data_IF_180289506932
#
_entry.id   IF_180289506932
#
_cell.length_a   1.000
_cell.length_b   1.000
_cell.length_c   1.000
_cell.angle_alpha   90.00
_cell.angle_beta   90.00
_cell.angle_gamma   90.00
#
_symmetry.space_group_name_H-M   'P 1'
#
loop_
_entity.id
_entity.type
_entity.pdbx_description
1 polymer ?
#
# COMPACT_ATOMS: atom_id res chain seq x y z
N UNK A 1 -33.92 -23.48 10.76
CA UNK A 1 -33.87 -23.93 9.38
C UNK A 1 -32.94 -22.76 8.93
N UNK A 2 -32.08 -22.68 9.02
CA UNK A 2 -31.11 -21.45 8.87
C UNK A 2 -30.43 -21.77 7.26
N UNK A 3 -30.93 -20.81 6.33
CA UNK A 3 -30.67 -20.79 4.84
C UNK A 3 -28.59 -20.79 4.75
N UNK A 4 -28.46 -21.54 3.92
CA UNK A 4 -27.16 -22.19 3.98
C UNK A 4 -26.81 -21.24 2.09
N UNK A 5 -26.68 -20.30 1.94
CA UNK A 5 -26.80 -20.02 0.32
C UNK A 5 -25.44 -18.74 0.68
N UNK A 6 -25.02 -17.94 1.38
CA UNK A 6 -24.08 -16.82 1.25
C UNK A 6 -23.08 -17.64 0.71
N UNK A 7 -22.59 -18.90 0.45
CA UNK A 7 -21.39 -19.46 -0.41
C UNK A 7 -21.52 -19.40 -1.40
N UNK A 8 -21.77 -19.62 -2.12
CA UNK A 8 -21.93 -19.99 -3.94
C UNK A 8 -21.44 -18.50 -4.72
N UNK A 9 -21.55 -17.26 -4.28
CA UNK A 9 -21.67 -16.14 -5.48
C UNK A 9 -20.07 -15.92 -5.56
N UNK A 10 -18.95 -16.01 -4.87
CA UNK A 10 -17.75 -16.31 -5.32
C UNK A 10 -17.01 -17.81 -6.08
N UNK A 11 -17.50 -18.47 -6.27
CA UNK A 11 -17.47 -19.76 -7.56
C UNK A 11 -17.45 -19.11 -8.48
N UNK A 12 -18.14 -18.63 -9.22
CA UNK A 12 -18.54 -17.98 -10.53
C UNK A 12 -17.46 -17.02 -11.29
N UNK A 13 -16.97 -16.41 -10.01
CA UNK A 13 -15.87 -15.10 -10.69
C UNK A 13 -14.29 -15.76 -11.14
N UNK A 14 -14.54 -16.74 -10.56
CA UNK A 14 -13.22 -17.58 -10.77
C UNK A 14 -12.57 -18.41 -12.10
N UNK A 15 -14.13 -18.39 -12.93
CA UNK A 15 -13.82 -19.24 -14.36
C UNK A 15 -13.61 -18.09 -15.04
N UNK A 16 -13.34 -17.17 -14.59
CA UNK A 16 -12.83 -15.80 -15.21
C UNK A 16 -11.63 -14.52 -14.98
N UNK A 17 -11.16 -15.33 -14.18
CA UNK A 17 -9.69 -14.30 -14.13
C UNK A 17 -9.01 -14.06 -15.10
N UNK A 18 -9.64 -14.37 -16.65
CA UNK A 18 -8.87 -13.51 -18.04
C UNK A 18 -9.82 -12.48 -18.03
N UNK A 19 -11.02 -11.88 -17.40
CA UNK A 19 -12.02 -11.35 -17.18
C UNK A 19 -12.05 -10.24 -15.76
N UNK A 20 -10.67 -10.43 -15.14
CA UNK A 20 -11.32 -9.19 -13.70
C UNK A 20 -10.71 -8.01 -14.32
N UNK A 21 -12.09 -7.43 -14.22
CA UNK A 21 -11.95 -5.76 -14.50
C UNK A 21 -10.97 -5.28 -13.36
N UNK A 22 -9.61 -4.69 -13.76
CA UNK A 22 -8.81 -4.54 -13.01
C UNK A 22 -8.79 -2.77 -12.63
N UNK A 23 -9.46 -2.34 -12.05
CA UNK A 23 -9.67 -0.56 -11.92
C UNK A 23 -8.28 -0.38 -11.63
N UNK A 24 -7.13 0.90 -12.26
CA UNK A 24 -6.13 0.97 -11.80
C UNK A 24 -6.37 2.22 -12.41
N UNK A 25 -5.54 3.67 -11.59
CA UNK A 25 -5.11 4.79 -12.60
C UNK A 25 -4.40 4.89 -13.84
N UNK A 26 -4.76 5.54 -14.77
CA UNK A 26 -3.71 5.40 -16.12
C UNK A 26 -2.70 5.65 -16.21
N UNK A 27 -1.66 6.42 -15.46
CA UNK A 27 -0.50 6.34 -15.14
C UNK A 27 0.32 5.09 -14.57
N UNK A 28 -0.32 3.94 -14.36
CA UNK A 28 0.31 2.42 -14.12
C UNK A 28 0.13 1.84 -15.36
N UNK A 29 -0.41 1.83 -16.39
CA UNK A 29 -0.37 1.50 -17.64
C UNK A 29 0.56 0.65 -18.16
N UNK A 30 1.62 1.05 -18.49
CA UNK A 30 3.14 0.79 -18.72
C UNK A 30 3.56 -0.05 -17.88
N UNK A 31 2.94 -0.43 -16.34
CA UNK A 31 3.41 -1.11 -15.29
C UNK A 31 2.52 -2.35 -16.06
N UNK A 32 1.48 -2.55 -16.17
CA UNK A 32 0.61 -3.57 -16.10
C UNK A 32 0.24 -3.93 -16.98
N UNK A 33 0.63 -3.28 -17.74
CA UNK A 33 0.68 -3.83 -19.49
C UNK A 33 2.03 -5.18 -19.69
N UNK A 34 3.18 -4.79 -18.74
CA UNK A 34 4.25 -5.05 -18.79
C UNK A 34 3.93 -6.33 -17.84
N UNK A 35 3.39 -6.52 -16.88
CA UNK A 35 3.06 -7.55 -15.93
C UNK A 35 2.06 -8.23 -16.03
N UNK A 36 0.89 -7.84 -16.75
CA UNK A 36 -0.22 -8.55 -17.44
C UNK A 36 -0.31 -9.73 -17.31
N UNK A 37 0.60 -10.60 -18.12
CA UNK A 37 0.45 -11.95 -17.97
C UNK A 37 0.92 -12.87 -17.04
N UNK A 38 2.50 -12.20 -16.27
CA UNK A 38 2.82 -12.72 -14.99
C UNK A 38 1.39 -12.47 -14.13
N UNK A 39 0.94 -11.43 -13.73
CA UNK A 39 -0.16 -11.37 -12.96
C UNK A 39 -0.99 -12.20 -13.08
N UNK A 40 -1.39 -12.41 -14.21
CA UNK A 40 -2.61 -13.23 -14.62
C UNK A 40 -2.32 -15.01 -13.58
N UNK A 41 -0.97 -15.61 -14.10
CA UNK A 41 -0.40 -16.57 -13.72
C UNK A 41 -0.44 -16.59 -12.33
N UNK A 42 0.27 -15.96 -11.80
CA UNK A 42 0.01 -15.37 -10.27
C UNK A 42 -1.24 -15.80 -9.67
N UNK A 43 -2.18 -15.08 -9.95
CA UNK A 43 -3.37 -15.21 -9.62
C UNK A 43 -4.17 -16.66 -10.07
N UNK A 44 -3.82 -17.09 -11.08
CA UNK A 44 -4.44 -18.81 -11.14
C UNK A 44 -3.37 -19.68 -10.06
N UNK A 45 -2.50 -19.73 -10.04
CA UNK A 45 -1.79 -20.22 -9.07
C UNK A 45 -2.65 -19.90 -7.80
N UNK A 46 -2.26 -18.67 -6.92
CA UNK A 46 -3.33 -17.88 -5.73
C UNK A 46 -4.86 -18.87 -5.59
N UNK A 47 -5.88 -18.76 -6.99
CA UNK A 47 -6.97 -19.14 -6.81
C UNK A 47 -6.96 -20.98 -7.30
N UNK A 48 -6.33 -21.25 -8.05
CA UNK A 48 -6.78 -22.64 -8.71
C UNK A 48 -5.96 -23.67 -7.61
N UNK A 49 -4.54 -23.67 -7.44
CA UNK A 49 -3.80 -24.82 -6.68
C UNK A 49 -4.79 -24.65 -5.40
N UNK A 50 -5.21 -24.07 -5.03
CA UNK A 50 -6.10 -24.29 -3.40
C UNK A 50 -6.93 -25.22 -3.42
N UNK A 51 -7.15 -25.41 -4.78
CA UNK A 51 -8.89 -25.95 -5.07
C UNK A 51 -8.40 -27.51 -5.05
N UNK A 52 -7.32 -28.35 -5.46
CA UNK A 52 -7.36 -29.41 -5.73
C UNK A 52 -6.95 -30.30 -3.80
N UNK A 53 -6.94 -29.34 -2.92
CA UNK A 53 -6.90 -29.65 -1.84
C UNK A 53 -7.77 -29.63 -0.65
N UNK A 54 -9.57 -30.26 -1.13
CA UNK A 54 -10.64 -30.03 -0.79
C UNK A 54 -10.98 -29.49 0.55
N UNK A 55 -10.13 -28.43 0.66
CA UNK A 55 -10.80 -26.85 1.80
C UNK A 55 -10.76 -26.09 1.18
N UNK A 56 -12.25 -24.95 0.86
CA UNK A 56 -12.47 -24.13 1.00
C UNK A 56 -11.39 -23.05 1.40
N UNK A 57 -10.16 -22.85 0.77
CA UNK A 57 -9.39 -21.63 1.50
C UNK A 57 -9.60 -20.45 0.92
N UNK A 58 -9.34 -20.05 2.56
CA UNK A 58 -10.11 -18.31 1.81
C UNK A 58 -9.07 -17.59 1.71
N UNK A 59 -9.08 -16.65 1.04
CA UNK A 59 -8.10 -15.51 0.39
C UNK A 59 -8.49 -14.20 0.68
N UNK A 60 -7.73 -13.51 1.51
CA UNK A 60 -7.57 -11.78 1.63
C UNK A 60 -6.70 -11.16 0.83
N UNK A 61 -7.09 -9.98 0.54
CA UNK A 61 -8.46 -9.20 0.38
C UNK A 61 -9.28 -10.00 -0.29
N UNK A 62 -10.74 -9.55 -0.47
CA UNK A 62 -11.53 -9.71 -1.41
C UNK A 62 -10.80 -9.39 -2.94
N UNK A 63 -11.11 -10.34 -4.31
CA UNK A 63 -10.60 -10.12 -5.08
C UNK A 63 -10.49 -8.99 -6.05
N UNK A 64 -11.82 -8.11 -5.65
CA UNK A 64 -11.69 -6.38 -6.23
C UNK A 64 -10.87 -5.34 -5.68
N UNK A 65 -10.63 -5.97 -4.62
CA UNK A 65 -9.23 -5.06 -3.45
C UNK A 65 -8.05 -5.54 -3.89
N UNK A 66 -7.50 -6.46 -4.30
CA UNK A 66 -6.11 -6.80 -4.36
C UNK A 66 -5.50 -5.49 -5.45
N UNK A 67 -5.67 -5.13 -6.02
CA UNK A 67 -5.35 -4.06 -6.98
C UNK A 67 -5.67 -2.58 -6.36
N UNK A 68 -6.41 -2.32 -5.20
CA UNK A 68 -6.85 -1.09 -4.73
C UNK A 68 -6.00 -0.48 -4.39
N UNK A 69 -4.30 -0.72 -3.86
CA UNK A 69 -3.77 0.90 -4.05
C UNK A 69 -2.97 1.21 -5.17
N UNK A 70 -3.16 0.65 -6.17
CA UNK A 70 -3.12 1.33 -7.65
C UNK A 70 -4.29 2.17 -8.21
N UNK A 71 -5.00 2.55 -7.21
CA UNK A 71 -6.69 3.61 -7.87
C UNK A 71 -5.88 4.90 -8.23
N UNK A 72 -4.85 4.73 -6.47
CA UNK A 72 -3.86 6.23 -6.90
C UNK A 72 -3.60 6.52 -7.91
N UNK A 73 -3.10 7.94 -8.60
CA UNK A 73 -2.13 8.48 -9.43
C UNK A 73 -0.41 8.34 -8.76
N UNK A 74 0.17 7.84 -9.78
CA UNK A 74 1.74 7.46 -9.31
C UNK A 74 1.89 9.34 -8.95
N UNK A 75 1.22 10.35 -9.66
CA UNK A 75 1.68 12.01 -10.16
C UNK A 75 1.47 12.63 -8.68
N UNK A 76 0.26 11.45 -7.66
CA UNK A 76 -0.16 11.90 -6.31
C UNK A 76 0.76 11.47 -4.98
N UNK A 77 1.10 10.49 -4.88
CA UNK A 77 2.23 9.69 -4.53
C UNK A 77 3.23 10.14 -3.49
N UNK A 78 3.18 10.86 -2.53
CA UNK A 78 3.63 11.58 -1.45
C UNK A 78 4.92 10.64 -0.78
N UNK A 79 4.00 9.89 -0.03
CA UNK A 79 4.61 8.89 1.04
C UNK A 79 4.22 7.28 0.06
N UNK A 80 5.26 6.69 0.36
CA UNK A 80 5.40 5.15 -0.23
C UNK A 80 5.13 4.24 1.19
N UNK A 81 4.00 4.21 1.87
CA UNK A 81 4.17 2.97 2.78
C UNK A 81 3.89 1.74 2.85
N UNK A 82 5.08 0.95 3.16
CA UNK A 82 5.12 -0.59 3.17
C UNK A 82 4.55 -1.31 3.92
N UNK A 83 3.45 -2.04 3.89
CA UNK A 83 3.33 -3.30 4.79
C UNK A 83 3.57 -4.51 4.40
N UNK A 84 3.89 -5.52 5.23
CA UNK A 84 4.17 -6.82 4.65
C UNK A 84 3.16 -7.67 3.42
N UNK A 85 2.14 -8.06 4.52
CA UNK A 85 0.52 -8.82 3.49
C UNK A 85 -0.21 -8.48 3.98
N UNK A 86 -1.83 -8.64 3.66
CA UNK A 86 -2.83 -7.89 4.20
C UNK A 86 -3.25 -8.91 5.44
N UNK A 87 -3.89 -8.08 6.63
CA UNK A 87 -4.59 -9.02 7.37
C UNK A 87 -5.38 -10.10 7.28
N UNK A 88 -4.69 -11.52 7.68
CA UNK A 88 -5.48 -12.60 7.31
C UNK A 88 -6.84 -12.87 7.99
N UNK A 89 -7.38 -12.30 8.95
CA UNK A 89 -8.70 -12.26 9.61
C UNK A 89 -9.70 -12.40 8.86
N UNK A 90 -11.08 -12.72 9.12
CA UNK A 90 -12.07 -12.29 8.56
C UNK A 90 -12.58 -10.86 8.63
N UNK A 91 -12.70 -10.01 6.72
CA UNK A 91 -13.43 -9.31 6.63
C UNK A 91 -12.42 -7.83 7.03
N UNK A 92 -11.30 -8.13 7.33
CA UNK A 92 -10.25 -7.76 7.97
C UNK A 92 -9.16 -6.64 6.35
N UNK A 93 -8.84 -7.20 5.62
CA UNK A 93 -7.79 -6.39 4.94
C UNK A 93 -8.72 -5.94 3.92
N UNK A 94 -8.46 -4.49 3.41
CA UNK A 94 -9.46 -3.75 2.05
C UNK A 94 -8.38 -3.85 0.95
N UNK A 95 -7.40 -4.30 0.91
CA UNK A 95 -6.23 -3.59 -0.40
C UNK A 95 -5.46 -2.67 -0.23
N UNK A 96 -5.19 -2.29 1.32
CA UNK A 96 -5.01 -0.98 1.81
C UNK A 96 -3.42 -1.54 2.76
N UNK A 97 -2.93 -1.37 2.91
CA UNK A 97 -1.40 -1.43 3.75
C UNK A 97 -1.73 -0.71 5.15
N UNK A 98 -2.02 -2.06 6.60
CA UNK A 98 -2.30 -1.73 7.70
C UNK A 98 -3.77 -1.16 8.12
N UNK A 99 -4.40 -0.63 6.75
CA UNK A 99 -5.61 -0.94 6.97
C UNK A 99 -6.87 -1.80 6.99
N UNK A 100 -8.18 -1.68 7.65
CA UNK A 100 -9.09 -2.57 7.81
C UNK A 100 -10.10 -1.95 7.12
N UNK A 101 -11.53 -2.64 6.49
CA UNK A 101 -12.61 -2.15 6.55
C UNK A 101 -13.10 -1.57 7.94
N UNK A 102 -14.07 -0.41 7.67
CA UNK A 102 -15.05 0.38 8.20
C UNK A 102 -15.89 -0.83 9.17
N UNK A 103 -16.04 -0.73 10.52
CA UNK A 103 -16.74 -1.65 11.50
C UNK A 103 -15.50 -2.84 12.29
N UNK A 104 -14.51 -2.63 11.25
CA UNK A 104 -13.40 -3.73 12.20
C UNK A 104 -12.49 -3.37 12.80
N UNK A 105 -12.26 -4.02 13.99
CA UNK A 105 -11.37 -3.88 15.34
C UNK A 105 -10.43 -3.57 15.10
N UNK A 106 -10.05 -2.04 15.11
CA UNK A 106 -8.42 -1.31 14.89
C UNK A 106 -7.35 -2.58 15.17
N UNK A 107 -6.68 -3.13 14.30
CA UNK A 107 -5.47 -4.16 14.71
C UNK A 107 -4.52 -3.72 15.33
N UNK A 108 -3.67 -4.42 16.39
CA UNK A 108 -2.51 -3.93 16.90
C UNK A 108 -1.45 -2.71 16.27
N UNK A 109 -1.32 -3.33 15.19
CA UNK A 109 -0.43 -2.50 14.42
C UNK A 109 -0.68 -1.22 14.30
N UNK A 110 -2.17 -0.59 13.65
CA UNK A 110 -2.42 0.30 13.27
C UNK A 110 -3.05 0.88 14.58
N UNK A 111 -3.43 0.57 15.87
CA UNK A 111 -3.29 1.01 17.24
C UNK A 111 -1.82 1.80 17.18
N UNK A 112 -1.06 1.08 17.04
CA UNK A 112 0.60 1.79 17.40
C UNK A 112 1.03 2.93 16.49
N UNK A 113 0.44 2.42 15.28
CA UNK A 113 0.72 3.95 14.41
C UNK A 113 0.11 4.96 15.09
N UNK A 114 -1.19 4.96 15.15
CA UNK A 114 -2.06 6.13 16.00
C UNK A 114 -1.59 6.62 16.91
N UNK A 115 -1.17 5.55 17.83
CA UNK A 115 -0.52 6.22 19.34
C UNK A 115 0.82 7.05 18.99
N UNK A 116 1.58 6.98 18.03
CA UNK A 116 2.81 7.20 17.35
C UNK A 116 2.48 9.29 16.97
N UNK A 117 1.67 8.53 16.18
CA UNK A 117 1.01 9.98 15.53
C UNK A 117 0.44 10.81 17.04
N UNK A 118 -0.43 10.53 17.58
CA UNK A 118 -1.05 11.51 18.95
C UNK A 118 0.29 11.92 19.67
N UNK A 119 1.53 10.94 19.62
CA UNK A 119 2.81 11.12 20.42
C UNK A 119 3.47 12.25 19.49
N UNK A 120 3.60 12.25 18.80
CA UNK A 120 4.28 13.19 17.57
C UNK A 120 3.55 14.98 17.61
N UNK A 121 2.34 14.39 17.39
CA UNK A 121 1.58 15.47 16.89
C UNK A 121 0.60 15.89 17.91
N UNK A 122 0.76 16.01 19.24
CA UNK A 122 -0.18 16.24 20.65
C UNK A 122 -0.84 17.17 19.88
N UNK A 123 -0.91 18.20 19.43
CA UNK A 123 -1.87 19.58 18.90
C UNK A 123 -2.57 19.73 18.08
N UNK A 124 -2.48 18.48 17.42
CA UNK A 124 -3.37 17.80 16.40
C UNK A 124 -4.17 16.71 17.03
N UNK A 125 -5.40 17.53 16.90
CA UNK A 125 -6.99 17.05 17.46
C UNK A 125 -7.23 15.32 16.43
N UNK A 126 -6.36 14.35 16.55
CA UNK A 126 -6.56 13.35 16.18
C UNK A 126 -8.29 13.00 16.11
N UNK A 127 -8.75 12.11 15.14
CA UNK A 127 -10.12 10.85 15.70
C UNK A 127 -9.90 10.21 14.99
N UNK A 128 -9.49 8.93 15.82
CA UNK A 128 -9.00 7.20 15.14
C UNK A 128 -9.88 6.64 16.04
N UNK A 129 -11.23 6.67 15.34
CA UNK A 129 -12.69 5.75 15.31
C UNK A 129 -12.51 4.45 15.00
N UNK A 130 -11.83 4.61 13.53
CA UNK A 130 -11.66 3.45 12.98
C UNK A 130 -10.70 3.18 12.34
N UNK A 131 -10.32 1.62 11.37
CA UNK A 131 -9.04 1.31 10.99
C UNK A 131 -9.02 1.74 9.18
N UNK A 132 -9.76 2.22 8.93
CA UNK A 132 -9.57 2.44 7.17
C UNK A 132 -9.16 3.95 7.17
N UNK A 133 -8.17 3.72 6.34
CA UNK A 133 -6.89 4.36 5.79
C UNK A 133 -7.09 4.93 4.36
N UNK A 134 -8.46 4.81 3.95
CA UNK A 134 -8.58 5.48 2.13
C UNK A 134 -8.23 6.94 1.95
N UNK A 135 -8.74 7.59 3.32
CA UNK A 135 -8.14 9.15 3.52
C UNK A 135 -6.90 9.63 2.89
N UNK A 136 -6.15 8.58 3.76
CA UNK A 136 -4.69 8.79 3.32
C UNK A 136 -4.43 8.54 2.07
N UNK A 137 -4.59 8.00 1.11
CA UNK A 137 -4.53 7.32 0.25
C UNK A 137 -5.07 8.49 -1.12
N UNK A 138 -6.18 8.81 -0.71
CA UNK A 138 -7.20 9.66 -1.89
C UNK A 138 -7.05 11.60 -1.07
N UNK A 139 -6.60 11.53 -0.04
CA UNK A 139 -6.03 13.27 0.10
C UNK A 139 -5.08 13.58 0.30
N UNK A 140 -4.16 12.68 0.91
CA UNK A 140 -2.95 12.75 1.41
C UNK A 140 -1.71 12.48 0.84
N UNK A 141 -2.08 11.62 -0.43
CA UNK A 141 -1.19 11.16 -1.13
C UNK A 141 -0.14 10.06 -0.91
N UNK A 142 -0.93 9.41 0.18
CA UNK A 142 0.12 7.55 0.87
C UNK A 142 -0.51 6.70 0.18
N UNK A 143 0.94 6.15 -0.71
CA UNK A 143 0.80 4.62 -1.20
C UNK A 143 0.83 3.80 -0.24
N UNK A 144 -0.08 3.39 0.34
CA UNK A 144 -0.39 2.46 1.31
C UNK A 144 -0.60 0.67 0.71
N UNK A 145 1.20 0.40 -0.15
CA UNK A 145 1.25 -0.98 -0.27
C UNK A 145 1.89 -2.16 0.47
N UNK A 146 1.15 -3.31 0.49
CA UNK A 146 1.63 -3.99 0.44
C UNK A 146 2.60 -5.22 0.17
N UNK A 147 3.49 -5.16 0.11
CA UNK A 147 5.53 -6.11 -0.23
C UNK A 147 4.45 -7.18 -1.20
N UNK A 148 3.53 -8.10 -0.41
CA UNK A 148 2.69 -9.50 -0.75
C UNK A 148 1.10 -8.73 -1.00
N UNK A 149 0.58 -9.12 -2.19
CA UNK A 149 -0.97 -8.65 -2.52
C UNK A 149 -2.33 -9.56 -1.85
N UNK A 150 -1.43 -10.95 -1.76
CA UNK A 150 -2.84 -11.36 -0.69
C UNK A 150 -2.49 -12.70 0.16
N UNK A 151 -3.25 -13.20 0.51
CA UNK A 151 -2.82 -13.73 1.98
C UNK A 151 -3.87 -14.76 2.37
N UNK A 152 -3.62 -16.11 2.46
CA UNK A 152 -4.37 -17.09 3.08
C UNK A 152 -4.65 -16.77 4.27
N UNK A 153 -6.25 -16.94 4.81
CA UNK A 153 -6.30 -16.92 6.13
C UNK A 153 -5.58 -18.19 6.91
N UNK A 154 -5.65 -16.83 8.01
CA UNK A 154 -4.42 -17.49 9.10
C UNK A 154 -3.14 -17.80 8.92
N UNK A 155 -2.59 -17.66 7.60
CA UNK A 155 -1.34 -18.11 7.33
C UNK A 155 -0.49 -17.04 6.90
N UNK A 156 -0.17 -15.85 7.90
CA UNK A 156 1.11 -14.93 7.38
C UNK A 156 1.69 -14.82 6.43
N UNK A 157 1.85 -14.38 5.35
CA UNK A 157 3.51 -14.78 4.44
C UNK A 157 3.32 -15.58 3.57
N UNK A 158 1.92 -16.73 3.18
CA UNK A 158 1.84 -17.56 2.44
C UNK A 158 2.04 -17.16 1.15
N UNK A 159 1.78 -16.17 0.29
CA UNK A 159 1.86 -15.77 -0.76
C UNK A 159 3.01 -14.60 -1.43
N UNK A 160 3.58 -14.48 -0.15
CA UNK A 160 4.86 -13.31 -0.28
C UNK A 160 5.74 -13.48 -1.49
N UNK A 161 6.26 -14.80 -1.59
CA UNK A 161 6.98 -15.31 -2.93
C UNK A 161 6.46 -15.23 -4.48
N UNK A 162 5.01 -15.22 -4.30
CA UNK A 162 4.66 -14.94 -5.56
C UNK A 162 4.52 -13.45 -6.25
N UNK A 163 4.40 -12.67 -5.22
CA UNK A 163 4.04 -11.41 -5.39
C UNK A 163 5.37 -10.12 -5.16
N UNK A 164 6.42 -10.99 -4.47
CA UNK A 164 7.99 -10.37 -4.66
C UNK A 164 8.47 -9.29 -5.80
N UNK A 165 8.54 -10.12 -6.90
CA UNK A 165 8.91 -9.50 -7.87
C UNK A 165 8.51 -8.60 -8.67
N UNK A 166 6.94 -8.78 -8.62
CA UNK A 166 6.00 -7.52 -8.80
C UNK A 166 6.05 -6.06 -7.93
N UNK A 167 5.80 -6.54 -6.99
CA UNK A 167 5.86 -5.64 -5.54
C UNK A 167 7.19 -4.72 -6.14
N UNK A 168 8.53 -5.54 -6.24
CA UNK A 168 9.76 -4.78 -6.45
C UNK A 168 9.93 -4.22 -7.55
N UNK A 169 9.40 -4.22 -8.82
CA UNK A 169 8.90 -3.56 -9.40
C UNK A 169 8.48 -2.34 -9.59
N UNK A 170 7.15 -2.51 -8.90
CA UNK A 170 6.49 -1.27 -8.46
C UNK A 170 7.25 -0.46 -7.45
N UNK A 171 8.12 -0.39 -6.66
CA UNK A 171 8.70 0.46 -6.07
C UNK A 171 9.81 1.52 -6.35
N UNK A 172 10.48 0.44 -7.62
CA UNK A 172 11.25 0.91 -8.36
C UNK A 172 10.70 1.90 -9.43
N UNK A 173 9.73 1.64 -9.82
CA UNK A 173 8.52 2.43 -10.91
C UNK A 173 8.39 3.47 -10.14
N UNK A 174 7.57 3.45 -9.74
CA UNK A 174 7.44 4.60 -8.51
C UNK A 174 8.88 6.04 -8.41
N UNK A 175 9.54 5.13 -7.88
CA UNK A 175 11.16 6.15 -7.31
C UNK A 175 11.52 6.38 -9.09
N UNK A 176 11.52 5.71 -10.15
CA UNK A 176 12.28 5.82 -12.00
C UNK A 176 10.91 7.35 -12.11
N UNK A 177 9.65 6.64 -11.96
CA UNK A 177 8.92 8.27 -12.28
C UNK A 177 8.63 9.36 -11.80
N UNK A 178 9.03 9.17 -10.82
CA UNK A 178 9.24 10.33 -9.87
C UNK A 178 10.25 11.54 -9.61
N UNK A 179 11.51 10.46 -10.40
CA UNK A 179 12.71 10.94 -9.93
C UNK A 179 13.19 11.86 -11.13
N UNK A 180 12.44 10.60 -12.62
CA UNK A 180 12.77 11.33 -14.46
C UNK A 180 12.00 12.50 -14.40
N UNK A 181 10.82 12.74 -13.49
CA UNK A 181 10.22 13.98 -13.64
C UNK A 181 11.01 14.99 -13.24
N UNK A 182 11.46 14.86 -12.23
CA UNK A 182 12.86 16.39 -12.01
C UNK A 182 13.72 16.62 -12.60
N UNK A 183 13.97 15.21 -13.13
CA UNK A 183 14.85 15.47 -13.90
C UNK A 183 14.94 16.60 -15.07
N UNK A 184 13.70 16.21 -16.00
CA UNK A 184 13.38 16.70 -17.10
C UNK A 184 13.12 18.24 -17.17
N UNK A 185 12.06 18.61 -15.67
CA UNK A 185 11.74 20.19 -15.07
C UNK A 185 12.92 20.42 -15.14
N UNK A 186 13.99 20.13 -14.37
CA UNK A 186 15.15 21.16 -14.30
C UNK A 186 15.92 21.21 -15.17
N UNK A 187 16.12 20.62 -16.05
CA UNK A 187 16.31 20.76 -17.40
C UNK A 187 15.99 22.00 -18.94
N UNK A 188 14.53 22.07 -18.40
CA UNK A 188 13.80 22.17 -19.01
C UNK A 188 13.37 23.77 -19.22
N UNK A 189 13.56 24.22 -17.58
CA UNK A 189 13.15 26.10 -17.63
C UNK A 189 15.10 26.83 -17.95
N UNK A 190 15.71 25.94 -18.61
CA UNK A 190 16.89 26.88 -19.45
C UNK A 190 16.23 27.30 -20.90
N UNK A 191 15.17 26.74 -21.39
CA UNK A 191 14.33 27.07 -22.58
C UNK A 191 13.14 27.76 -22.56
N UNK A 192 13.22 29.12 -22.76
CA UNK A 192 12.07 30.01 -22.79
C UNK A 192 10.67 29.05 -23.14
N UNK A 193 10.05 28.11 -22.32
CA UNK A 193 8.81 28.09 -22.65
C UNK A 193 7.78 28.36 -21.66
N UNK A 194 7.03 29.81 -21.98
CA UNK A 194 6.27 30.15 -20.39
C UNK A 194 5.03 30.11 -20.43
N UNK A 195 4.88 28.92 -21.61
CA UNK A 195 3.15 28.09 -21.34
C UNK A 195 3.27 26.76 -20.67
N UNK A 196 4.26 26.45 -19.18
CA UNK A 196 3.58 25.61 -18.62
C UNK A 196 3.16 25.98 -17.19
N UNK A 197 1.42 25.27 -17.43
CA UNK A 197 1.30 25.91 -15.83
C UNK A 197 1.86 25.44 -14.89
N UNK A 198 2.81 25.92 -13.91
CA UNK A 198 3.25 26.30 -12.77
C UNK A 198 2.58 25.70 -11.72
N UNK A 199 2.05 24.46 -11.54
CA UNK A 199 1.38 24.05 -10.48
C UNK A 199 2.92 23.33 -9.60
N UNK A 200 3.45 24.07 -9.10
CA UNK A 200 4.43 24.06 -8.16
C UNK A 200 4.53 22.48 -7.40
N UNK A 201 4.40 21.41 -8.19
CA UNK A 201 4.33 19.91 -7.57
C UNK A 201 5.89 19.67 -7.05
N UNK A 202 6.14 20.12 -5.51
CA UNK A 202 6.99 19.98 -5.42
C UNK A 202 7.15 18.50 -4.82
N UNK A 203 8.05 17.56 -5.98
CA UNK A 203 8.08 16.62 -6.14
C UNK A 203 9.06 15.92 -5.35
N UNK A 204 8.88 15.65 -4.16
CA UNK A 204 9.62 15.11 -3.49
C UNK A 204 9.02 13.70 -2.84
N UNK A 205 9.88 12.95 -2.45
CA UNK A 205 8.53 11.41 -2.26
C UNK A 205 9.35 11.01 -1.29
N UNK A 206 8.63 10.02 0.06
CA UNK A 206 9.19 9.70 1.14
C UNK A 206 8.83 7.96 1.18
N UNK A 207 9.74 7.22 0.79
CA UNK A 207 9.65 5.74 1.37
C UNK A 207 9.99 5.67 2.74
N UNK A 208 8.55 5.15 3.10
CA UNK A 208 8.46 4.74 5.32
C UNK A 208 8.91 3.48 5.40
N UNK A 209 9.83 2.67 5.60
CA UNK A 209 9.83 1.72 5.81
C UNK A 209 9.64 1.14 6.71
N UNK A 210 8.74 0.40 7.43
CA UNK A 210 8.60 -0.22 8.58
C UNK A 210 9.13 -1.09 9.01
N UNK A 211 10.21 -1.47 9.74
CA UNK A 211 10.56 -3.10 10.29
C UNK A 211 11.64 -3.65 8.74
N UNK A 212 11.78 -4.39 9.13
CA UNK A 212 13.05 -5.41 8.50
C UNK A 212 12.91 -5.67 7.42
N UNK A 213 11.84 -6.51 6.93
CA UNK A 213 11.23 -6.86 5.34
C UNK A 213 10.77 -5.74 4.74
N UNK A 214 10.59 -4.45 5.25
CA UNK A 214 10.13 -3.22 4.41
C UNK A 214 11.32 -3.11 4.06
N UNK A 215 12.56 -2.60 4.82
CA UNK A 215 13.93 -2.37 4.68
C UNK A 215 14.01 -3.18 4.09
N UNK A 216 14.54 -4.09 3.67
CA UNK A 216 14.76 -4.96 2.45
C UNK A 216 14.46 -3.92 0.74
N UNK A 217 13.57 -3.68 0.83
CA UNK A 217 13.16 -2.90 -0.31
C UNK A 217 14.10 -1.54 -0.49
N UNK A 218 14.49 -0.92 0.51
CA UNK A 218 16.04 0.18 0.21
C UNK A 218 17.16 0.27 -0.58
N UNK A 219 16.84 -1.00 -0.87
CA UNK A 219 17.98 -1.48 -2.49
C UNK A 219 17.32 -0.61 -3.73
N UNK A 220 15.76 -0.42 -3.99
CA UNK A 220 15.60 -0.10 -5.01
C UNK A 220 14.96 1.60 -4.91
N UNK A 221 15.54 2.25 -3.80
CA UNK A 221 15.25 3.97 -3.45
C UNK A 221 16.49 4.35 -3.36
N UNK A 222 17.17 5.39 -3.71
CA UNK A 222 18.20 6.20 -3.13
C UNK A 222 17.99 6.91 -1.44
N UNK A 223 19.01 6.50 -0.60
CA UNK A 223 18.83 6.71 0.92
C UNK A 223 18.44 8.11 1.27
N UNK A 224 18.65 8.87 0.53
CA UNK A 224 17.70 10.48 0.90
C UNK A 224 16.38 10.45 0.64
N UNK A 225 15.76 9.31 -0.31
CA UNK A 225 14.53 9.54 0.07
C UNK A 225 14.05 8.59 0.94
N UNK A 226 14.36 7.77 2.12
CA UNK A 226 14.23 6.74 3.16
C UNK A 226 13.89 7.37 4.16
N UNK A 227 13.14 6.74 5.36
CA UNK A 227 13.18 6.84 6.48
C UNK A 227 12.38 5.26 6.93
N UNK A 228 13.24 4.72 8.48
CA UNK A 228 13.13 4.07 8.69
C UNK A 228 12.99 3.91 10.13
N UNK A 229 11.94 2.94 10.76
CA UNK A 229 11.55 2.35 11.80
C UNK A 229 11.17 1.08 11.97
N UNK A 230 11.62 0.37 13.41
CA UNK A 230 11.39 -0.79 13.90
C UNK A 230 9.32 -0.97 13.35
N UNK A 231 8.87 -1.97 13.24
CA UNK A 231 7.83 -2.34 12.76
C UNK A 231 6.58 -2.11 14.20
N UNK A 232 5.30 -1.46 13.70
CA UNK A 232 4.36 -1.14 14.55
C UNK A 232 4.07 -1.96 15.19
N UNK A 233 4.14 -3.29 15.10
CA UNK A 233 4.01 -4.54 15.79
C UNK A 233 3.94 -4.57 17.04
N UNK A 234 3.13 -5.09 18.11
CA UNK A 234 3.43 -4.94 19.59
C UNK A 234 4.62 -6.00 19.95
N UNK A 235 5.19 -6.56 19.29
CA UNK A 235 6.25 -7.56 19.40
C UNK A 235 7.81 -6.51 18.83
N UNK A 236 7.26 -5.79 18.36
CA UNK A 236 8.55 -4.72 17.92
C UNK A 236 8.76 -3.52 17.77
N UNK A 237 6.92 -2.50 18.68
CA UNK A 237 7.02 -1.23 18.59
C UNK A 237 7.95 -0.36 19.35
N UNK A 238 8.28 -1.28 20.45
CA UNK A 238 8.77 -0.62 21.76
C UNK A 238 10.13 -0.48 21.54
N UNK A 239 10.96 -1.30 20.75
CA UNK A 239 12.56 -1.32 20.01
C UNK A 239 12.12 -0.48 19.23
N UNK A 240 12.03 0.73 18.67
CA UNK A 240 12.78 2.07 17.73
C UNK A 240 11.32 2.19 16.65
N UNK A 241 10.06 2.12 17.64
CA UNK A 241 8.65 2.77 16.52
C UNK A 241 8.61 3.84 17.33
N UNK A 242 7.70 3.48 18.68
CA UNK A 242 7.05 4.26 19.50
C UNK A 242 8.04 4.96 20.35
N UNK A 243 7.93 6.39 20.50
CA UNK A 243 8.80 7.44 21.08
C UNK A 243 9.78 8.22 20.24
N UNK A 244 9.46 7.33 18.78
CA UNK A 244 10.39 8.34 17.69
C UNK A 244 10.09 9.18 17.27
N UNK A 245 10.36 10.08 16.33
CA UNK A 245 9.94 11.01 15.53
C UNK A 245 9.46 11.29 14.06
N UNK A 246 9.37 9.84 13.42
CA UNK A 246 9.24 8.90 11.90
C UNK A 246 8.33 9.57 11.46
N UNK A 247 7.04 10.18 11.69
CA UNK A 247 6.31 10.96 10.97
C UNK A 247 6.50 12.50 10.66
N UNK A 248 7.27 12.74 11.61
CA UNK A 248 7.73 14.18 11.77
C UNK A 248 8.85 14.59 10.66
N UNK A 249 10.06 13.33 10.85
CA UNK A 249 11.11 13.22 9.57
C UNK A 249 9.90 13.30 7.98
N UNK A 250 9.24 12.42 8.09
CA UNK A 250 8.39 12.50 6.68
C UNK A 250 8.02 14.30 6.56
N UNK A 251 7.68 14.69 7.47
CA UNK A 251 6.58 15.64 6.80
C UNK A 251 7.79 16.58 6.62
N UNK A 252 8.92 17.05 7.46
CA UNK A 252 10.38 17.84 7.26
C UNK A 252 10.91 17.21 5.79
N UNK A 253 10.53 16.46 5.31
CA UNK A 253 11.26 15.86 4.61
C UNK A 253 10.54 16.15 3.29
N UNK A 254 9.63 16.03 3.33
CA UNK A 254 8.24 16.57 2.41
C UNK A 254 8.23 18.14 2.34
N UNK A 255 8.44 18.65 3.70
CA UNK A 255 8.26 20.30 3.51
C UNK A 255 6.97 20.66 3.57
N UNK A 256 5.65 19.83 3.65
CA UNK A 256 4.41 19.88 4.28
C UNK A 256 3.59 19.14 5.18
N UNK A 257 3.24 19.33 5.32
CA UNK A 257 2.46 18.87 6.83
C UNK A 257 1.55 17.59 5.77
N UNK A 258 1.31 16.76 6.45
CA UNK A 258 0.34 15.80 5.92
C UNK A 258 -1.05 15.72 7.17
N UNK A 259 -1.93 15.51 6.72
CA UNK A 259 -3.55 15.56 7.58
C UNK A 259 -3.55 14.07 8.42
N UNK A 260 -2.98 13.54 8.88
CA UNK A 260 -3.05 11.75 9.31
C UNK A 260 -4.57 11.58 10.03
N UNK A 261 -5.11 12.62 9.99
CA UNK A 261 -6.75 12.13 10.31
C UNK A 261 -7.34 10.88 9.55
N UNK A 262 -8.16 10.39 9.87
CA UNK A 262 -9.01 9.45 9.15
C UNK A 262 -10.39 9.95 9.09
N UNK A 263 -11.35 10.93 9.60
CA UNK A 263 -12.51 11.71 9.61
C UNK A 263 -12.15 13.44 9.08
#
# INVERSE_FOLDING_TARGET
>A
MSNTNDNIDNIDNIDNIDKIDIYYDITWSELFEKWWPKLTEILKKIYYNDRTNLKCVKIYPEIDNIFRVFRMSIDEIKIVLLGQDPYHGPKQANGLAFAVNRGTQIPPSLRNIFKQLQFEFPDRNYNFTHGDLTRWQDEEGVFLLNTSLTVIEGKPNSHSILWEEFTNDVISYIYRKRITYKYYKNNNNNKNNKNVDNKNVDNKIVFLLLGRNAQKKAEFVDMDNIITASHPSPLSAHNGFLGTNVFQQVENKLGCQINWSIV
#
